data_IF_093567051405
#
_entry.id   IF_093567051405
#
_cell.length_a   1.000
_cell.length_b   1.000
_cell.length_c   1.000
_cell.angle_alpha   90.00
_cell.angle_beta   90.00
_cell.angle_gamma   90.00
#
_symmetry.space_group_name_H-M   'P 1'
#
loop_
_entity.id
_entity.type
_entity.pdbx_description
1 polymer ?
#
# COMPACT_ATOMS: atom_id res chain seq x y z
N UNK A 1 14.97 -12.41 4.60
CA UNK A 1 13.40 -10.99 4.94
C UNK A 1 12.64 -11.51 3.97
N UNK A 2 11.75 -12.03 4.54
CA UNK A 2 10.46 -12.41 3.55
C UNK A 2 9.26 -11.49 3.85
N UNK A 3 8.93 -10.50 2.99
CA UNK A 3 7.66 -9.80 3.42
C UNK A 3 6.38 -10.96 2.73
N UNK A 4 5.42 -11.80 3.65
CA UNK A 4 5.01 -12.65 3.26
C UNK A 4 3.47 -12.25 3.39
N UNK A 5 3.00 -11.08 3.89
CA UNK A 5 1.75 -10.50 3.64
C UNK A 5 1.34 -9.57 2.36
N UNK A 6 0.49 -10.26 1.51
CA UNK A 6 0.35 -9.20 0.28
C UNK A 6 -1.08 -8.92 0.75
N UNK A 7 -1.25 -7.47 0.49
CA UNK A 7 -2.87 -6.71 0.52
C UNK A 7 -3.01 -5.96 -0.41
N UNK A 8 -4.44 -5.95 -0.92
CA UNK A 8 -4.12 -5.09 -2.66
C UNK A 8 -5.15 -4.08 -2.11
N UNK A 9 -5.02 -2.53 -2.47
CA UNK A 9 -5.94 -1.84 -1.60
C UNK A 9 -6.49 -0.87 -3.13
N UNK A 10 -7.48 -0.37 -2.69
CA UNK A 10 -8.43 0.28 -3.95
C UNK A 10 -7.46 1.44 -4.35
N UNK A 11 -6.67 1.72 -5.10
CA UNK A 11 -6.06 3.00 -5.72
C UNK A 11 -6.00 3.25 -7.18
N UNK A 12 -7.00 4.58 -7.79
CA UNK A 12 -7.12 5.11 -9.13
C UNK A 12 -6.33 6.08 -9.37
N UNK A 13 -6.43 5.89 -10.51
CA UNK A 13 -5.62 6.82 -11.23
C UNK A 13 -4.13 6.59 -11.14
N UNK A 14 -3.71 8.09 -12.01
CA UNK A 14 -2.27 7.69 -12.13
C UNK A 14 -1.23 8.33 -11.04
N UNK A 15 0.33 8.04 -11.24
CA UNK A 15 1.21 8.39 -9.93
C UNK A 15 0.92 7.34 -8.59
N UNK A 16 0.28 6.25 -8.37
CA UNK A 16 0.09 5.16 -7.38
C UNK A 16 1.04 5.06 -6.39
N UNK A 17 1.78 4.43 -7.27
CA UNK A 17 3.35 4.43 -5.99
C UNK A 17 3.92 5.29 -4.81
N UNK A 18 3.98 6.49 -5.67
CA UNK A 18 3.91 7.75 -5.18
C UNK A 18 2.77 8.02 -4.15
N UNK A 19 1.98 8.32 -4.69
CA UNK A 19 1.37 9.05 -3.90
C UNK A 19 1.02 8.03 -2.42
N UNK A 20 0.85 6.38 -2.54
CA UNK A 20 0.81 5.65 -1.65
C UNK A 20 2.15 5.68 -0.71
N UNK A 21 3.13 5.97 -1.25
CA UNK A 21 4.14 6.54 -0.19
C UNK A 21 4.33 7.59 0.61
N UNK A 22 3.23 8.78 -0.06
CA UNK A 22 3.09 9.74 0.39
C UNK A 22 2.15 9.50 1.69
N UNK A 23 1.31 9.18 1.55
CA UNK A 23 0.03 8.82 2.48
C UNK A 23 0.59 8.18 3.67
N UNK A 24 1.57 6.84 2.99
CA UNK A 24 1.67 5.58 4.11
C UNK A 24 2.94 6.47 5.20
N UNK A 25 3.63 7.60 4.71
CA UNK A 25 4.90 8.49 5.50
C UNK A 25 4.31 9.34 6.43
N UNK A 26 2.82 9.92 6.02
CA UNK A 26 2.26 10.22 6.83
C UNK A 26 1.48 9.75 7.79
N UNK A 27 0.94 8.77 7.56
CA UNK A 27 -0.25 8.13 8.34
C UNK A 27 0.77 6.75 8.83
N UNK A 28 1.41 6.30 8.37
CA UNK A 28 1.89 5.03 8.80
C UNK A 28 3.50 5.00 8.72
N UNK A 29 3.71 6.22 9.10
CA UNK A 29 5.68 5.97 9.57
C UNK A 29 6.27 5.00 9.37
N UNK A 30 5.78 4.27 10.95
CA UNK A 30 6.51 2.66 10.97
C UNK A 30 6.12 1.74 10.31
N UNK A 31 5.59 1.47 9.30
CA UNK A 31 4.91 0.43 8.73
C UNK A 31 5.89 0.09 7.97
N UNK A 32 6.76 -1.01 7.58
CA UNK A 32 7.48 -1.51 6.74
C UNK A 32 6.58 -2.31 5.86
N UNK A 33 6.84 -1.53 4.22
CA UNK A 33 5.93 -2.24 3.48
C UNK A 33 7.08 -2.19 1.72
N UNK A 34 6.16 -3.75 0.85
CA UNK A 34 7.16 -3.76 -0.23
C UNK A 34 6.08 -3.15 -1.62
N UNK A 35 6.43 -1.82 -2.28
CA UNK A 35 5.31 -1.47 -3.53
C UNK A 35 5.98 -2.68 -4.52
N UNK A 36 5.43 -2.93 -5.78
CA UNK A 36 5.56 -3.20 -6.58
C UNK A 36 6.72 -2.50 -7.43
N UNK A 37 7.33 -3.31 -8.77
CA UNK A 37 8.34 -1.81 -8.78
C UNK A 37 6.93 -1.18 -10.23
N UNK A 38 6.16 -1.58 -10.64
CA UNK A 38 5.29 -1.19 -11.88
C UNK A 38 4.15 -1.67 -11.58
N UNK A 39 3.31 -0.44 -11.69
CA UNK A 39 1.84 -0.76 -11.64
C UNK A 39 1.01 -0.34 -12.58
N UNK A 40 -0.10 -0.90 -13.59
CA UNK A 40 -0.74 -0.62 -15.25
C UNK A 40 -1.69 0.82 -14.54
N UNK A 41 -1.68 1.82 -15.62
CA UNK A 41 -1.95 2.88 -15.09
C UNK A 41 -3.82 2.71 -14.73
N UNK A 42 -4.46 1.60 -15.91
CA UNK A 42 -5.31 0.98 -15.37
C UNK A 42 -5.78 0.09 -14.35
N UNK A 43 -5.27 -0.53 -13.95
CA UNK A 43 -5.31 -1.03 -12.81
C UNK A 43 -6.26 -0.49 -11.76
N UNK A 44 -6.69 -0.73 -10.88
CA UNK A 44 -7.44 0.21 -9.67
C UNK A 44 -7.23 -0.22 -8.36
N UNK A 45 -6.28 -1.26 -8.57
CA UNK A 45 -5.59 -1.80 -6.92
C UNK A 45 -4.29 -1.51 -7.16
N UNK A 46 -3.87 -1.16 -6.37
CA UNK A 46 -2.45 -1.25 -5.55
C UNK A 46 -1.96 -2.38 -4.60
N UNK A 47 -1.18 -3.24 -5.61
CA UNK A 47 -0.64 -4.50 -4.06
C UNK A 47 0.38 -4.06 -3.58
N UNK A 48 0.42 -4.95 -2.20
CA UNK A 48 1.62 -4.12 -1.34
C UNK A 48 1.82 -5.05 -0.81
N UNK A 49 3.23 -5.29 -0.15
CA UNK A 49 3.47 -6.20 0.25
C UNK A 49 4.27 -6.29 1.79
N UNK A 50 3.70 -6.62 2.67
CA UNK A 50 4.45 -6.76 4.22
C UNK A 50 5.07 -7.91 4.82
N UNK A 51 5.67 -6.75 5.74
CA UNK A 51 6.08 -8.25 6.74
C UNK A 51 5.82 -8.69 7.94
N UNK A 52 4.86 -8.19 8.70
CA UNK A 52 3.92 -9.08 9.43
C UNK A 52 2.75 -8.60 9.35
N UNK A 53 1.68 -9.82 9.59
CA UNK A 53 0.09 -9.51 9.38
C UNK A 53 0.14 -8.34 10.76
N UNK A 54 0.78 -7.80 11.46
CA UNK A 54 0.43 -6.59 12.45
C UNK A 54 0.11 -5.17 11.29
N UNK A 55 1.13 -5.29 10.25
CA UNK A 55 1.08 -4.39 9.54
C UNK A 55 0.83 -4.00 8.15
N UNK A 56 -0.10 -5.33 8.30
CA UNK A 56 -1.41 -5.01 7.53
C UNK A 56 -2.41 -4.68 8.21
N UNK A 57 -2.52 -5.10 9.43
CA UNK A 57 -4.01 -4.84 9.94
C UNK A 57 -4.26 -3.62 10.05
N UNK A 58 -3.09 -2.48 10.56
CA UNK A 58 -2.71 -1.88 10.80
C UNK A 58 -2.94 -0.63 9.65
N UNK A 59 -3.10 -1.06 8.26
CA UNK A 59 -2.73 -0.74 7.27
C UNK A 59 -4.22 -0.70 6.62
N UNK A 60 -4.74 -2.29 6.98
CA UNK A 60 -6.24 -2.08 6.52
C UNK A 60 -7.04 -0.92 7.29
N UNK A 61 -6.73 -0.64 8.76
CA UNK A 61 -7.58 0.07 9.99
C UNK A 61 -7.28 1.78 8.87
N UNK A 62 -6.33 1.75 9.05
CA UNK A 62 -5.97 2.88 8.86
C UNK A 62 -6.02 3.98 7.17
N UNK A 63 -6.29 2.83 5.96
CA UNK A 63 -6.63 2.74 4.76
C UNK A 63 -7.94 3.55 4.22
N UNK A 64 -8.10 4.57 3.52
CA UNK A 64 -9.15 5.02 3.13
C UNK A 64 -10.22 4.09 2.36
N UNK A 65 -11.34 4.32 2.13
CA UNK A 65 -11.98 3.80 1.06
C UNK A 65 -11.47 3.67 -0.44
N UNK A 66 -10.58 4.41 -0.67
CA UNK A 66 -10.17 4.71 -1.90
C UNK A 66 -8.63 5.82 -1.44
N UNK A 67 -7.57 5.51 -2.16
CA UNK A 67 -6.00 6.05 -2.19
C UNK A 67 -6.36 7.60 -2.73
N UNK A 68 -6.13 8.82 -1.26
CA UNK A 68 -6.39 10.46 -2.13
C UNK A 68 -5.52 10.80 -2.84
#
# INVERSE_FOLDING_TARGET
>A
MSYKYGVSVPATGSNKIPRFNAWARENLPEVEYKLPPQVPVKAETLAIRLRSSEHRDQLLAAFPATLP
#
